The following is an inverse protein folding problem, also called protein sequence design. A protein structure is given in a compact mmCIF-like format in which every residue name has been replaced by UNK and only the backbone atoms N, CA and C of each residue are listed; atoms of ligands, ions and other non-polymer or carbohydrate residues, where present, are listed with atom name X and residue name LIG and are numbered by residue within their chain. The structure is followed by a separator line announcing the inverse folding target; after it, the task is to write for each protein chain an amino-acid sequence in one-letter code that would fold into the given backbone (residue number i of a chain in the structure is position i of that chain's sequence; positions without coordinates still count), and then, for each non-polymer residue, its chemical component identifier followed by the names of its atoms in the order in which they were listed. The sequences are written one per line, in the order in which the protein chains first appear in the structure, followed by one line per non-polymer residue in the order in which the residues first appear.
data_IF_756982772614
#
_entry.id   IF_756982772614
#
_cell.length_a   1.000
_cell.length_b   1.000
_cell.length_c   1.000
_cell.angle_alpha   90.00
_cell.angle_beta   90.00
_cell.angle_gamma   90.00
#
_symmetry.space_group_name_H-M   'P 1'
#
loop_
_entity.id
_entity.type
_entity.pdbx_description
1 polymer ?
#
# COMPACT_ATOMS: atom_id res chain seq x y z
N UNK A 1 16.92 7.42 -5.90
CA UNK A 1 15.36 8.03 -6.21
C UNK A 1 15.19 7.40 -4.32
N UNK A 2 14.99 8.24 -3.74
CA UNK A 2 14.20 7.60 -2.79
C UNK A 2 12.47 7.26 -2.54
N UNK A 3 12.15 5.65 -2.28
CA UNK A 3 10.95 5.18 -2.52
C UNK A 3 10.39 5.82 -1.07
N UNK A 4 9.36 6.86 -1.06
CA UNK A 4 8.92 7.59 -0.64
C UNK A 4 7.77 6.84 0.28
N UNK A 5 7.18 5.54 -0.28
CA UNK A 5 6.53 4.85 0.33
C UNK A 5 6.86 3.71 1.44
N UNK A 6 8.44 3.58 0.97
CA UNK A 6 9.16 2.89 1.93
C UNK A 6 9.75 3.37 3.42
N UNK A 7 9.66 5.20 3.49
CA UNK A 7 10.05 5.93 4.77
C UNK A 7 8.65 5.77 5.14
N UNK A 8 7.49 6.01 4.93
CA UNK A 8 6.27 5.74 5.35
C UNK A 8 6.19 4.62 5.89
N UNK A 9 6.37 3.43 5.50
CA UNK A 9 5.67 1.97 6.11
C UNK A 9 7.07 1.97 7.36
N UNK A 10 8.45 2.35 7.10
CA UNK A 10 8.97 2.37 8.13
C UNK A 10 8.90 3.35 9.27
N UNK A 11 9.07 4.35 8.89
CA UNK A 11 8.82 5.37 10.38
C UNK A 11 7.47 5.26 11.04
N UNK A 12 6.17 4.94 10.16
CA UNK A 12 4.83 5.49 10.58
C UNK A 12 4.81 3.55 11.07
N UNK A 13 5.09 2.67 10.28
CA UNK A 13 4.90 1.51 10.94
C UNK A 13 3.53 1.17 10.16
N UNK A 14 3.31 1.74 9.14
CA UNK A 14 1.85 1.12 8.54
C UNK A 14 2.02 -0.34 8.12
N UNK A 15 0.54 -1.17 8.48
CA UNK A 15 -0.05 -1.95 8.05
C UNK A 15 0.01 -2.08 6.75
N UNK A 16 0.01 -2.70 5.41
CA UNK A 16 0.01 -2.86 4.29
C UNK A 16 -1.11 -4.12 4.33
N UNK A 17 -2.25 -4.05 3.05
CA UNK A 17 -3.07 -5.10 3.30
C UNK A 17 -1.97 -5.91 1.78
N UNK A 18 -2.85 -7.05 1.67
CA UNK A 18 -2.09 -7.81 0.11
C UNK A 18 -1.98 -7.26 -1.27
N UNK A 19 -2.88 -6.19 -1.28
CA UNK A 19 -3.10 -5.25 -2.10
C UNK A 19 -2.42 -4.37 -2.57
N UNK A 20 -2.06 -4.12 -1.12
CA UNK A 20 -1.18 -2.27 -0.65
C UNK A 20 -0.31 -3.34 -1.00
N UNK A 21 0.60 -4.45 -0.85
CA UNK A 21 1.91 -4.85 -1.13
C UNK A 21 2.07 -5.06 -2.43
N UNK A 22 1.06 -5.21 -3.20
CA UNK A 22 1.55 -5.61 -4.73
C UNK A 22 1.81 -4.38 -5.48
N UNK A 23 0.83 -3.23 -4.95
CA UNK A 23 0.77 -2.16 -5.94
C UNK A 23 2.20 -1.20 -5.31
N UNK A 24 2.92 -1.35 -3.84
CA UNK A 24 3.95 -0.99 -3.46
C UNK A 24 5.26 -1.55 -4.29
N UNK A 25 5.10 -2.82 -4.67
CA UNK A 25 6.34 -3.55 -5.57
C UNK A 25 6.94 -4.41 -4.69
N UNK A 26 6.54 -5.10 -2.98
CA UNK A 26 6.66 -5.49 -2.08
C UNK A 26 6.35 -7.07 -2.14
N UNK A 27 5.39 -7.10 -2.79
CA UNK A 27 4.41 -8.48 -3.13
C UNK A 27 5.07 -8.46 -4.76
N UNK A 28 5.41 -9.63 -5.74
CA UNK A 28 5.36 -10.08 -7.53
C UNK A 28 3.95 -10.28 -7.61
N UNK A 29 3.15 -11.09 -6.87
CA UNK A 29 1.98 -11.52 -7.33
C UNK A 29 0.67 -11.60 -6.48
N UNK A 30 -0.53 -11.22 -6.11
CA UNK A 30 -1.60 -11.72 -5.36
C UNK A 30 -2.11 -12.60 -5.53
N UNK A 31 -2.19 -13.68 -4.57
CA UNK A 31 -3.61 -14.93 -4.73
C UNK A 31 -4.34 -14.55 -3.75
N UNK A 32 -5.57 -14.86 -4.53
CA UNK A 32 -7.05 -15.38 -3.23
C UNK A 32 -6.90 -16.32 -2.37
N UNK A 33 -7.02 -16.32 -1.02
CA UNK A 33 -6.73 -17.49 -0.14
C UNK A 33 -7.70 -18.67 -0.62
N UNK A 34 -8.87 -18.78 -0.98
CA UNK A 34 -9.56 -19.59 -1.65
C UNK A 34 -8.86 -20.70 -3.15
N UNK A 35 -8.12 -20.25 -3.77
CA UNK A 35 -7.22 -20.88 -4.94
C UNK A 35 -5.83 -20.93 -4.32
N UNK A 36 -5.25 -20.89 -2.86
CA UNK A 36 -4.35 -21.16 -2.61
C UNK A 36 -3.54 -22.48 -2.80
N UNK A 37 -4.49 -23.52 -2.27
CA UNK A 37 -4.69 -25.09 -2.49
C UNK A 37 -4.65 -25.69 -3.70
N UNK A 38 -5.45 -24.71 -4.59
CA UNK A 38 -5.42 -24.94 -5.98
C UNK A 38 -4.20 -24.71 -6.73
N UNK A 39 -3.24 -23.97 -6.61
CA UNK A 39 -2.19 -23.50 -6.62
C UNK A 39 -0.68 -24.09 -6.18
N UNK A 40 -0.71 -24.58 -5.21
CA UNK A 40 0.18 -25.70 -4.41
C UNK A 40 -0.10 -26.91 -5.12
N UNK A 41 -1.07 -27.86 -5.04
CA UNK A 41 -1.32 -28.59 -5.91
C UNK A 41 -0.82 -28.77 -7.24
N UNK A 42 -0.62 -27.59 -8.02
CA UNK A 42 -0.37 -27.26 -10.02
C UNK A 42 1.11 -27.25 -9.49
N UNK A 43 1.70 -26.33 -8.44
CA UNK A 43 3.24 -26.48 -8.33
C UNK A 43 4.09 -27.79 -7.85
N UNK A 44 3.11 -28.82 -7.13
CA UNK A 44 3.47 -29.87 -6.75
C UNK A 44 3.54 -31.11 -7.98
N UNK A 45 3.01 -30.72 -8.95
CA UNK A 45 2.62 -31.28 -10.19
C UNK A 45 3.95 -30.96 -10.86
N UNK A 46 4.30 -29.91 -11.17
CA UNK A 46 5.91 -29.66 -11.88
C UNK A 46 6.85 -30.19 -11.37
N UNK A 47 7.58 -31.16 -12.65
CA UNK A 47 8.55 -32.13 -12.31
C UNK A 47 9.79 -31.42 -12.74
N UNK A 48 9.45 -30.01 -12.99
CA UNK A 48 10.80 -29.28 -13.55
C UNK A 48 11.17 -28.42 -12.32
N UNK A 49 12.32 -27.89 -12.59
CA UNK A 49 13.30 -27.07 -12.07
C UNK A 49 13.00 -25.69 -12.69
N UNK A 50 12.41 -25.60 -14.04
CA UNK A 50 12.14 -24.52 -14.62
C UNK A 50 11.54 -23.11 -13.70
N UNK A 51 12.07 -22.10 -13.99
CA UNK A 51 11.43 -21.07 -13.46
C UNK A 51 10.53 -20.53 -13.93
N UNK A 52 10.66 -20.24 -14.92
CA UNK A 52 9.66 -20.04 -15.71
C UNK A 52 8.71 -20.96 -15.66
N UNK A 53 8.88 -22.00 -15.99
CA UNK A 53 7.29 -23.04 -15.65
C UNK A 53 6.71 -22.73 -14.65
N UNK A 54 7.60 -22.33 -13.45
CA UNK A 54 6.90 -21.78 -11.66
C UNK A 54 5.97 -20.44 -12.04
N UNK A 55 6.57 -19.29 -12.67
CA UNK A 55 5.96 -18.17 -12.81
C UNK A 55 4.84 -18.60 -13.76
N UNK A 56 4.50 -19.03 -14.75
CA UNK A 56 3.80 -19.07 -15.30
C UNK A 56 2.44 -20.19 -14.91
N UNK A 57 2.55 -20.73 -14.02
CA UNK A 57 1.96 -21.08 -13.00
C UNK A 57 1.16 -20.33 -12.13
N UNK A 58 2.42 -19.37 -11.34
CA UNK A 58 1.50 -18.65 -10.49
C UNK A 58 1.18 -17.59 -11.04
N UNK A 59 1.42 -17.14 -12.55
CA UNK A 59 0.41 -16.02 -13.03
C UNK A 59 -0.91 -16.38 -13.48
N UNK A 60 -1.20 -18.06 -13.51
CA UNK A 60 -2.42 -18.25 -13.94
C UNK A 60 -3.31 -17.98 -12.46
N UNK A 61 -2.80 -18.10 -11.42
CA UNK A 61 -3.84 -18.05 -10.24
C UNK A 61 -3.55 -16.44 -9.64
N UNK A 62 -2.42 -15.84 -10.40
CA UNK A 62 -2.23 -14.14 -9.61
C UNK A 62 -3.74 -13.51 -9.97
N UNK A 63 -3.82 -12.82 -9.24
CA UNK A 63 -5.11 -11.77 -9.86
C UNK A 63 -4.51 -10.24 -9.19
N UNK A 64 -5.21 -8.97 -9.91
CA UNK A 64 -4.53 -7.76 -9.63
C UNK A 64 -5.97 -7.23 -8.51
N UNK A 65 -5.34 -7.17 -7.82
CA UNK A 65 -6.37 -6.85 -6.59
C UNK A 65 -6.69 -5.42 -6.63
N UNK A 66 -8.10 -4.73 -6.54
CA UNK A 66 -8.27 -3.50 -6.43
C UNK A 66 -7.75 -2.82 -4.98
N UNK A 67 -7.37 -1.97 -5.51
CA UNK A 67 -6.83 -1.31 -3.91
C UNK A 67 -8.17 -0.95 -3.11
N UNK A 68 -8.61 -1.10 -2.23
CA UNK A 68 -9.66 -0.61 -1.19
C UNK A 68 -9.72 1.06 -1.06
N UNK A 69 -11.00 1.59 -1.23
CA UNK A 69 -11.12 3.26 -1.13
C UNK A 69 -10.10 3.60 -0.08
N UNK A 70 -10.34 2.80 1.11
CA UNK A 70 -10.12 2.86 2.38
C UNK A 70 -8.11 3.43 2.69
N UNK A 71 -7.47 2.29 1.70
CA UNK A 71 -6.46 2.58 1.46
C UNK A 71 -5.39 3.46 2.68
N UNK A 72 -4.01 3.22 2.20
CA UNK A 72 -3.47 4.16 2.86
C UNK A 72 -2.78 4.74 1.68
N UNK A 73 -2.66 4.10 0.46
CA UNK A 73 -2.40 3.97 -0.68
C UNK A 73 -2.95 5.15 -1.55
N UNK A 74 -4.33 5.29 -1.22
CA UNK A 74 -5.54 6.42 -1.83
C UNK A 74 -4.20 7.79 -1.73
N UNK A 75 -3.78 7.74 -0.07
CA UNK A 75 -3.46 9.19 0.14
C UNK A 75 -1.83 9.29 -0.23
N UNK A 76 -1.24 8.25 -1.04
CA UNK A 76 -0.02 8.17 -1.29
C UNK A 76 0.38 9.93 -1.87
N UNK A 77 -0.24 10.47 -2.35
CA UNK A 77 0.51 12.34 -2.82
C UNK A 77 0.58 12.96 -1.20
N UNK A 78 -0.33 12.98 -0.36
CA UNK A 78 -0.19 13.35 1.06
C UNK A 78 1.09 12.72 1.63
N UNK A 79 1.06 11.33 1.72
CA UNK A 79 2.40 10.33 1.97
C UNK A 79 3.63 11.08 1.66
N UNK A 80 3.99 11.25 0.45
CA UNK A 80 4.55 11.81 -0.90
C UNK A 80 5.05 12.90 -0.06
N UNK A 81 4.31 13.73 -0.04
CA UNK A 81 4.62 15.35 0.47
C UNK A 81 5.19 15.58 1.77
N UNK A 82 4.66 14.82 2.94
CA UNK A 82 5.00 14.48 4.37
C UNK A 82 6.81 13.56 4.22
N UNK A 83 7.10 12.51 3.82
CA UNK A 83 7.71 11.42 3.82
C UNK A 83 8.64 11.46 2.97
N UNK A 84 8.61 12.95 1.83
CA UNK A 84 9.98 13.42 0.81
C UNK A 84 10.78 14.40 1.83
N UNK A 85 10.71 14.40 3.29
CA UNK A 85 11.50 15.96 3.67
C UNK A 85 12.81 15.01 4.38
N UNK A 86 13.79 15.65 4.31
CA UNK A 86 15.43 14.94 4.61
C UNK A 86 15.36 14.63 6.48
N UNK A 87 14.78 15.53 7.09
CA UNK A 87 14.69 14.44 8.58
C UNK A 87 13.58 14.25 8.93
N UNK A 88 13.40 13.97 10.31
CA UNK A 88 12.54 13.22 10.92
C UNK A 88 11.31 14.28 11.42
N UNK A 89 12.00 14.91 12.04
CA UNK A 89 11.91 17.09 12.70
C UNK A 89 10.51 17.29 11.55
N UNK A 90 11.31 17.65 10.28
CA UNK A 90 10.35 18.05 8.77
C UNK A 90 9.49 17.24 8.39
N UNK A 91 9.65 16.15 8.92
CA UNK A 91 8.32 14.64 8.13
C UNK A 91 7.24 15.67 9.21
N UNK A 92 7.35 15.36 10.76
CA UNK A 92 6.86 15.42 11.76
C UNK A 92 5.73 16.82 11.41
N UNK A 93 7.20 17.88 11.23
CA UNK A 93 6.23 19.24 11.02
C UNK A 93 5.08 19.08 10.44
N UNK A 94 5.26 18.75 8.93
CA UNK A 94 4.40 18.56 7.94
C UNK A 94 3.19 18.37 8.33
N UNK A 95 3.16 16.36 9.16
CA UNK A 95 2.67 15.73 9.43
C UNK A 95 0.92 16.49 10.46
N UNK A 96 2.13 17.78 11.49
CA UNK A 96 1.09 17.86 12.16
C UNK A 96 0.43 19.55 11.84
N UNK A 97 1.03 20.08 10.32
CA UNK A 97 0.16 21.24 9.47
C UNK A 97 -0.71 20.74 9.11
N UNK A 98 -0.65 19.71 8.54
CA UNK A 98 -1.92 18.88 7.53
C UNK A 98 -2.90 18.78 8.64
N UNK A 99 -2.66 18.01 10.17
CA UNK A 99 -4.08 17.85 11.03
C UNK A 99 -4.30 19.14 11.80
N UNK A 100 -3.39 20.14 11.46
CA UNK A 100 -4.30 21.44 11.64
C UNK A 100 -4.78 22.08 10.71
N UNK A 101 -5.00 22.02 9.04
CA UNK A 101 -5.49 22.32 8.10
C UNK A 101 -6.54 21.71 8.10
N UNK A 102 -6.75 20.40 8.47
CA UNK A 102 -7.82 19.40 8.24
C UNK A 102 -8.66 19.50 9.54
N UNK A 103 -8.44 20.19 10.66
CA UNK A 103 -9.08 21.15 11.82
C UNK A 103 -9.38 22.29 11.41
N UNK A 104 -8.70 23.07 11.34
CA UNK A 104 -9.36 24.08 10.44
C UNK A 104 -10.46 23.90 9.63
N UNK A 105 -10.48 23.35 8.66
CA UNK A 105 -11.21 23.03 7.74
C UNK A 105 -12.44 22.21 8.51
N UNK A 106 -12.77 21.43 9.39
CA UNK A 106 -13.45 20.77 9.60
C UNK A 106 -14.53 22.04 11.06
N UNK A 107 -13.62 22.64 11.51
CA UNK A 107 -14.28 24.12 12.15
C UNK A 107 -14.71 25.05 11.46
N UNK A 108 -14.27 24.80 10.43
CA UNK A 108 -15.12 26.04 9.54
C UNK A 108 -17.00 25.28 8.69
N UNK A 109 -16.96 24.55 8.69
CA UNK A 109 -17.77 23.45 8.16
C UNK A 109 -18.54 23.15 9.24
N UNK A 110 -18.24 23.19 10.19
CA UNK A 110 -19.08 23.45 11.82
C UNK A 110 -19.88 24.32 11.50
N UNK A 111 -19.13 25.37 11.44
CA UNK A 111 -19.68 26.77 11.75
C UNK A 111 -20.44 27.03 10.37
N UNK A 112 -20.99 27.14 9.29
CA UNK A 112 -20.98 26.74 8.26
C UNK A 112 -22.36 25.83 8.13
N UNK A 113 -22.52 25.16 8.86
CA UNK A 113 -23.72 24.20 9.44
C UNK A 113 -24.17 24.93 10.13
N UNK A 114 -24.33 25.80 10.87
CA UNK A 114 -24.91 26.10 12.07
C UNK A 114 -25.51 27.65 11.61
N UNK A 115 -25.57 28.49 10.39
CA UNK A 115 -25.96 29.01 10.06
C UNK A 115 -27.16 29.25 8.65
#
# INVERSE_FOLDING_TARGET
MFFSPGEYVGLAGARLDGGEMLACGLATHFVQSNSLLSLEESLKKVDTSNAFAVCGIIDQFAQQPSLKESSSLNRLEIINKCFSKRTVEEIISALVSLLQLTAAFYGFTCSILQN
#
